data_IF_314478947812
#
_entry.id   IF_314478947812
#
_cell.length_a   1.000
_cell.length_b   1.000
_cell.length_c   1.000
_cell.angle_alpha   90.00
_cell.angle_beta   90.00
_cell.angle_gamma   90.00
#
_symmetry.space_group_name_H-M   'P 1'
#
loop_
_entity.id
_entity.type
_entity.pdbx_description
1 polymer ?
#
# COMPACT_ATOMS: atom_id res chain seq x y z
N UNK A 1 4.14 47.73 40.71
CA UNK A 1 3.40 47.72 40.80
C UNK A 1 2.05 48.57 39.51
N UNK A 2 1.87 47.94 38.83
CA UNK A 2 1.10 46.94 38.46
C UNK A 2 1.24 46.87 36.41
N UNK A 3 1.70 45.77 36.01
CA UNK A 3 1.36 45.53 34.70
C UNK A 3 0.25 45.00 34.40
N UNK A 4 -0.81 45.49 33.34
CA UNK A 4 -1.62 44.59 32.71
C UNK A 4 -2.00 45.41 31.60
N UNK A 5 -1.36 45.21 30.68
CA UNK A 5 -1.96 45.31 29.21
C UNK A 5 -2.52 43.76 28.72
N UNK A 6 -3.41 43.74 28.42
CA UNK A 6 -4.30 42.40 27.94
C UNK A 6 -5.12 43.17 26.53
N UNK A 7 -4.89 42.68 25.55
CA UNK A 7 -5.51 43.32 23.99
C UNK A 7 -6.75 41.84 24.27
N UNK A 8 -7.79 42.26 24.23
CA UNK A 8 -8.76 41.47 23.96
C UNK A 8 -8.48 41.23 22.59
N UNK A 9 -8.31 39.58 22.11
CA UNK A 9 -8.32 38.75 20.91
C UNK A 9 -9.47 38.38 20.54
N UNK A 10 -10.67 39.19 20.33
CA UNK A 10 -11.86 39.19 19.78
C UNK A 10 -11.76 39.19 18.26
N UNK A 11 -11.08 38.57 17.44
CA UNK A 11 -11.02 38.60 16.14
C UNK A 11 -12.46 38.00 15.72
N UNK A 12 -13.43 39.15 15.83
CA UNK A 12 -14.78 39.00 14.64
C UNK A 12 -14.65 38.64 13.45
N UNK A 13 -14.78 37.28 12.87
CA UNK A 13 -14.47 36.98 11.61
C UNK A 13 -15.72 37.52 10.51
N UNK A 14 -15.45 38.48 10.40
CA UNK A 14 -16.21 39.31 9.59
C UNK A 14 -16.16 38.69 8.39
N UNK A 15 -17.51 37.94 8.05
CA UNK A 15 -17.30 37.05 6.91
C UNK A 15 -17.58 38.58 5.49
N UNK A 16 -16.32 38.40 4.46
CA UNK A 16 -17.25 39.14 3.51
C UNK A 16 -18.16 39.00 2.65
N UNK A 17 -19.63 39.76 2.98
CA UNK A 17 -20.73 39.34 2.27
C UNK A 17 -20.60 40.30 1.10
N UNK A 18 -19.88 39.27 -0.02
CA UNK A 18 -19.92 39.89 -1.39
C UNK A 18 -19.57 38.62 -2.26
N UNK A 19 -20.31 37.12 -1.97
CA UNK A 19 -19.92 36.65 -3.33
C UNK A 19 -21.15 36.40 -4.24
N UNK A 20 -20.59 37.90 -5.20
CA UNK A 20 -21.46 37.87 -6.33
C UNK A 20 -20.86 36.96 -7.20
N UNK A 21 -21.70 36.21 -7.42
CA UNK A 21 -22.03 35.35 -8.56
C UNK A 21 -21.06 34.01 -8.89
N UNK A 22 -20.83 33.25 -7.78
CA UNK A 22 -20.10 32.19 -7.67
C UNK A 22 -21.49 30.96 -7.83
N UNK A 23 -21.72 30.69 -9.21
CA UNK A 23 -22.92 29.54 -8.86
C UNK A 23 -22.43 28.53 -8.66
N UNK A 24 -22.65 27.65 -7.93
CA UNK A 24 -22.15 26.23 -7.53
C UNK A 24 -22.62 25.66 -8.61
N UNK A 25 -22.13 24.65 -9.11
CA UNK A 25 -22.20 23.44 -10.41
C UNK A 25 -23.06 22.44 -9.70
N UNK A 26 -24.67 22.52 -10.62
CA UNK A 26 -25.74 21.67 -10.01
C UNK A 26 -24.85 20.04 -10.02
N UNK A 27 -25.39 19.71 -9.01
CA UNK A 27 -25.41 17.98 -9.67
C UNK A 27 -25.94 17.37 -10.76
N UNK A 28 -25.38 16.25 -11.34
CA UNK A 28 -25.47 15.87 -12.27
C UNK A 28 -26.90 14.72 -11.98
N UNK A 29 -27.66 14.45 -12.82
CA UNK A 29 -28.85 13.47 -12.63
C UNK A 29 -28.15 12.44 -12.27
N UNK A 30 -29.07 11.10 -11.07
CA UNK A 30 -28.64 10.15 -10.91
C UNK A 30 -29.70 9.29 -11.67
N UNK A 31 -29.85 8.40 -12.31
CA UNK A 31 -30.57 7.57 -12.58
C UNK A 31 -30.45 6.22 -12.50
N UNK A 32 -30.23 5.82 -11.19
CA UNK A 32 -30.32 4.75 -10.55
C UNK A 32 -28.79 3.84 -11.14
N UNK A 33 -27.93 4.23 -11.12
CA UNK A 33 -26.88 3.23 -11.66
C UNK A 33 -26.81 2.30 -9.87
N UNK A 34 -26.40 1.24 -10.11
CA UNK A 34 -26.07 0.43 -8.74
C UNK A 34 -24.66 -0.03 -8.54
N UNK A 35 -24.20 0.43 -9.06
CA UNK A 35 -22.63 0.59 -8.79
C UNK A 35 -22.41 1.92 -7.45
N UNK A 36 -22.25 1.19 -6.69
CA UNK A 36 -21.91 1.78 -4.79
C UNK A 36 -21.51 3.22 -5.06
N UNK A 37 -20.32 3.23 -6.37
CA UNK A 37 -19.65 4.71 -6.40
C UNK A 37 -20.61 5.70 -6.99
N UNK A 38 -21.13 5.60 -8.14
CA UNK A 38 -22.12 6.67 -8.69
C UNK A 38 -22.96 7.00 -7.87
N UNK A 39 -23.70 6.24 -6.92
CA UNK A 39 -24.37 6.47 -6.01
C UNK A 39 -23.90 7.16 -4.93
N UNK A 40 -22.57 7.01 -4.27
CA UNK A 40 -22.07 7.85 -3.08
C UNK A 40 -21.74 9.04 -3.98
N UNK A 41 -20.78 9.35 -4.81
CA UNK A 41 -20.38 10.55 -5.74
C UNK A 41 -21.85 11.32 -5.79
N UNK A 42 -22.87 10.57 -6.40
CA UNK A 42 -24.22 11.73 -6.54
C UNK A 42 -24.21 12.01 -4.82
N UNK A 43 -24.60 11.04 -4.45
CA UNK A 43 -25.29 11.58 -2.85
C UNK A 43 -24.04 12.95 -2.11
N UNK A 44 -22.64 12.82 -2.31
CA UNK A 44 -21.71 13.74 -1.65
C UNK A 44 -21.63 15.09 -2.73
N UNK A 45 -22.12 15.08 -4.16
CA UNK A 45 -22.60 16.07 -4.65
C UNK A 45 -23.63 16.69 -4.47
N UNK A 46 -24.78 16.40 -4.30
CA UNK A 46 -26.09 16.51 -3.52
C UNK A 46 -25.50 17.53 -2.36
N UNK A 47 -25.47 16.38 -1.42
CA UNK A 47 -24.83 17.31 0.36
C UNK A 47 -23.80 18.68 0.49
N UNK A 48 -23.32 18.37 -0.55
CA UNK A 48 -22.45 19.77 -1.26
C UNK A 48 -23.08 20.51 -1.60
N UNK A 49 -24.21 20.19 -2.54
CA UNK A 49 -24.81 21.48 -3.02
C UNK A 49 -25.85 21.92 -1.98
N UNK A 50 -26.11 20.97 -1.29
CA UNK A 50 -27.70 21.69 -0.03
C UNK A 50 -26.32 22.27 0.87
N UNK A 51 -25.79 22.06 0.98
CA UNK A 51 -25.15 23.17 2.26
C UNK A 51 -24.43 24.31 1.65
N UNK A 52 -23.58 24.48 0.32
CA UNK A 52 -23.85 25.59 -0.23
C UNK A 52 -24.96 26.67 -0.59
N UNK A 53 -25.98 26.06 -0.94
CA UNK A 53 -27.10 26.78 -1.50
C UNK A 53 -27.82 27.17 -0.05
N UNK A 54 -27.81 26.73 0.98
CA UNK A 54 -28.04 27.65 2.23
C UNK A 54 -29.70 27.54 2.30
N UNK A 55 -30.03 26.07 1.91
CA UNK A 55 -31.31 25.84 1.68
C UNK A 55 -32.20 25.49 3.13
N UNK A 56 -33.29 25.59 3.27
CA UNK A 56 -33.47 25.06 4.41
C UNK A 56 -33.73 23.63 4.94
N UNK A 57 -33.69 22.64 5.63
CA UNK A 57 -33.42 21.44 6.01
C UNK A 57 -34.88 20.77 5.10
N UNK A 58 -36.10 21.39 5.31
CA UNK A 58 -37.40 20.57 5.45
C UNK A 58 -37.29 20.47 3.68
N UNK A 59 -36.56 21.30 2.77
CA UNK A 59 -36.67 21.47 1.44
C UNK A 59 -35.39 20.61 0.81
N UNK A 60 -34.33 19.98 1.51
CA UNK A 60 -33.28 19.10 1.79
C UNK A 60 -33.85 17.78 0.27
N UNK A 61 -34.99 17.65 0.41
CA UNK A 61 -34.93 16.25 -0.29
C UNK A 61 -35.88 16.56 -1.25
N UNK A 62 -36.94 17.79 -1.12
CA UNK A 62 -37.14 17.96 -2.54
C UNK A 62 -36.33 18.24 -3.65
N UNK A 63 -35.27 18.87 -2.97
CA UNK A 63 -33.73 19.80 -3.69
C UNK A 63 -33.43 18.40 -4.42
N UNK A 64 -33.23 17.10 -3.82
CA UNK A 64 -32.46 15.82 -3.99
C UNK A 64 -32.81 15.19 -5.05
N UNK A 65 -34.53 15.45 -4.64
CA UNK A 65 -35.48 14.56 -5.55
C UNK A 65 -35.27 15.39 -7.10
N UNK A 66 -35.23 16.41 -7.19
CA UNK A 66 -34.96 17.18 -8.26
C UNK A 66 -34.17 16.91 -9.22
N UNK A 67 -33.04 16.07 -8.41
CA UNK A 67 -31.52 15.80 -9.32
C UNK A 67 -32.15 14.48 -9.75
N UNK A 68 -32.90 13.65 -9.45
CA UNK A 68 -33.21 11.95 -9.66
C UNK A 68 -33.59 12.23 -11.05
N UNK A 69 -33.20 11.12 -11.93
CA UNK A 69 -33.59 10.87 -13.20
C UNK A 69 -34.74 9.53 -13.05
N UNK A 70 -35.38 9.39 -14.67
CA UNK A 70 -36.56 8.88 -14.64
C UNK A 70 -37.06 7.57 -13.39
N UNK A 71 -35.55 7.30 -13.60
CA UNK A 71 -35.92 5.47 -13.15
C UNK A 71 -35.20 5.45 -11.67
N UNK A 72 -34.77 6.68 -11.01
CA UNK A 72 -34.22 6.76 -9.85
C UNK A 72 -35.75 7.27 -8.66
N UNK A 73 -36.15 8.21 -9.60
CA UNK A 73 -37.47 8.87 -9.30
C UNK A 73 -38.38 8.05 -8.83
N UNK A 74 -38.84 6.87 -10.20
CA UNK A 74 -39.55 5.89 -10.16
C UNK A 74 -39.56 5.14 -8.66
N UNK A 75 -38.47 4.81 -8.32
CA UNK A 75 -38.18 4.10 -7.33
C UNK A 75 -38.75 5.29 -5.96
N UNK A 76 -38.48 6.50 -6.21
CA UNK A 76 -38.99 6.91 -4.77
C UNK A 76 -40.21 7.68 -4.68
N UNK A 77 -40.92 7.72 -5.84
CA UNK A 77 -42.45 6.96 -6.03
C UNK A 77 -42.56 6.54 -5.44
N UNK A 78 -42.48 4.78 -5.37
CA UNK A 78 -42.73 3.56 -5.24
C UNK A 78 -42.04 3.74 -3.63
N UNK A 79 -41.37 4.31 -2.94
CA UNK A 79 -40.96 3.51 -1.49
C UNK A 79 -41.38 4.69 -0.21
N UNK A 80 -42.87 5.42 -0.91
CA UNK A 80 -43.59 5.48 0.04
C UNK A 80 -43.28 6.64 0.90
N UNK A 81 -42.68 7.38 0.81
CA UNK A 81 -41.89 8.76 1.58
C UNK A 81 -42.38 9.87 1.02
N UNK A 82 -42.62 10.36 1.92
CA UNK A 82 -42.88 12.08 1.32
C UNK A 82 -42.10 12.91 0.87
N UNK A 83 -42.21 14.07 -0.07
CA UNK A 83 -41.33 15.21 -0.43
C UNK A 83 -40.36 15.64 0.35
N UNK A 84 -41.22 16.19 1.75
CA UNK A 84 -40.84 16.54 2.56
C UNK A 84 -40.11 15.75 3.67
N UNK A 85 -40.08 14.78 3.45
CA UNK A 85 -39.62 13.74 4.90
C UNK A 85 -37.67 14.30 5.42
N UNK A 86 -37.18 14.18 5.92
CA UNK A 86 -35.97 14.50 6.75
C UNK A 86 -35.24 13.98 5.69
N UNK A 87 -34.16 14.23 5.52
CA UNK A 87 -32.86 14.63 4.46
C UNK A 87 -32.42 12.79 5.03
N UNK A 88 -32.25 12.90 6.14
CA UNK A 88 -31.63 11.59 6.65
C UNK A 88 -32.13 10.29 6.61
N UNK A 89 -33.58 10.16 6.61
CA UNK A 89 -34.46 9.28 5.94
C UNK A 89 -34.09 8.73 4.56
N UNK A 90 -34.29 10.15 3.83
CA UNK A 90 -34.30 9.65 2.41
C UNK A 90 -32.58 9.19 1.95
N UNK A 91 -31.70 9.56 2.78
CA UNK A 91 -29.95 8.91 2.10
C UNK A 91 -30.20 7.60 2.90
N UNK A 92 -30.57 6.87 3.75
CA UNK A 92 -30.82 5.76 4.49
C UNK A 92 -31.71 4.41 3.21
N UNK A 93 -32.82 5.29 3.11
CA UNK A 93 -33.31 4.34 1.81
C UNK A 93 -32.69 4.32 0.69
N UNK A 94 -31.93 5.59 0.42
CA UNK A 94 -31.47 5.60 -0.88
C UNK A 94 -29.91 4.58 -0.56
N UNK A 95 -29.53 4.67 0.17
CA UNK A 95 -28.36 3.68 0.65
C UNK A 95 -28.35 2.68 0.09
N UNK A 96 -29.42 2.09 1.19
CA UNK A 96 -29.94 0.47 1.03
C UNK A 96 -30.41 0.21 -0.58
N UNK A 97 -30.70 1.18 -0.99
CA UNK A 97 -31.33 0.19 -2.40
C UNK A 97 -30.36 1.01 -3.52
N UNK A 98 -29.24 1.62 -3.83
CA UNK A 98 -28.67 1.80 -4.55
C UNK A 98 -26.68 1.34 -4.28
N UNK A 99 -26.38 1.29 -3.09
CA UNK A 99 -25.26 0.80 -2.48
C UNK A 99 -25.64 -0.61 -1.93
N UNK A 100 -24.65 -1.37 -2.86
CA UNK A 100 -24.43 -2.58 -2.15
C UNK A 100 -24.25 -3.15 -1.21
N UNK A 101 -24.67 -4.50 0.03
CA UNK A 101 -24.33 -4.36 1.03
C UNK A 101 -23.13 -4.90 1.61
N UNK A 102 -22.73 -5.82 0.90
CA UNK A 102 -20.77 -5.69 0.69
C UNK A 102 -19.75 -4.28 0.26
N UNK A 103 -20.73 -3.47 0.14
CA UNK A 103 -19.64 -2.32 -0.86
C UNK A 103 -18.27 -1.84 -0.54
N UNK A 104 -18.18 -1.80 1.11
CA UNK A 104 -17.04 -1.43 1.66
C UNK A 104 -15.98 -2.60 1.76
N UNK A 105 -16.35 -3.64 2.04
CA UNK A 105 -15.60 -4.78 1.62
C UNK A 105 -14.95 -5.02 0.00
N UNK A 106 -15.87 -4.64 -0.57
CA UNK A 106 -15.32 -5.03 -2.43
C UNK A 106 -14.35 -3.74 -2.33
N UNK A 107 -14.60 -2.53 -1.73
CA UNK A 107 -13.66 -1.23 -2.01
C UNK A 107 -12.62 -1.62 -0.90
N UNK A 108 -12.15 -1.84 0.30
CA UNK A 108 -11.36 -2.65 1.15
C UNK A 108 -10.47 -3.85 0.12
N UNK A 109 -11.19 -4.56 -0.54
CA UNK A 109 -10.55 -5.87 -1.45
C UNK A 109 -9.64 -4.82 -2.81
N UNK A 110 -10.46 -4.15 -3.48
CA UNK A 110 -9.85 -3.68 -4.41
C UNK A 110 -8.61 -2.91 -4.41
N UNK A 111 -8.77 -1.87 -3.05
CA UNK A 111 -7.37 -1.60 -2.52
C UNK A 111 -6.49 -2.53 -2.11
N UNK A 112 -6.76 -3.51 -1.37
CA UNK A 112 -5.69 -4.37 -1.12
C UNK A 112 -4.93 -5.09 -2.85
N UNK A 113 -6.01 -5.22 -3.66
CA UNK A 113 -5.28 -5.48 -5.16
C UNK A 113 -4.98 -4.27 -6.20
N UNK A 114 -4.76 -3.01 -5.43
CA UNK A 114 -4.61 -1.88 -6.36
C UNK A 114 -2.64 -2.22 -7.08
N UNK A 115 -3.21 -1.95 -7.94
CA UNK A 115 -2.08 -2.00 -8.67
C UNK A 115 -2.10 -0.98 -10.07
N UNK A 116 -0.47 -0.47 -10.23
CA UNK A 116 -0.36 -0.11 -11.41
C UNK A 116 -0.62 -0.82 -12.73
N UNK A 117 -1.45 -0.31 -13.44
CA UNK A 117 -1.91 -1.14 -14.84
C UNK A 117 -2.02 -0.28 -16.11
N UNK A 118 -2.01 0.76 -16.19
CA UNK A 118 -1.78 1.85 -16.91
C UNK A 118 -0.87 3.13 -16.71
N UNK A 119 -1.60 4.50 -16.60
CA UNK A 119 -0.85 5.49 -16.19
C UNK A 119 -0.68 5.82 -14.76
N UNK A 120 0.28 6.32 -14.05
CA UNK A 120 0.42 7.16 -12.93
C UNK A 120 -0.68 7.98 -12.73
N UNK A 121 -1.44 8.66 -13.87
CA UNK A 121 -2.85 9.53 -13.56
C UNK A 121 -4.02 8.69 -13.11
N UNK A 122 -4.46 8.05 -13.68
CA UNK A 122 -5.27 6.91 -13.62
C UNK A 122 -4.85 6.20 -12.30
N UNK A 123 -4.02 5.57 -11.83
CA UNK A 123 -3.82 4.41 -11.05
C UNK A 123 -3.89 5.64 -9.71
N UNK A 124 -3.53 6.93 -9.11
CA UNK A 124 -3.43 7.71 -8.22
C UNK A 124 -5.05 8.03 -7.93
N UNK A 125 -5.23 8.20 -9.11
CA UNK A 125 -7.26 8.59 -9.50
C UNK A 125 -7.79 7.33 -8.85
N UNK A 126 -7.88 6.12 -9.62
CA UNK A 126 -8.42 5.14 -8.18
C UNK A 126 -7.92 5.14 -6.81
N UNK A 127 -6.94 5.36 -6.31
CA UNK A 127 -6.68 4.89 -5.32
C UNK A 127 -7.39 6.19 -4.19
N UNK A 128 -7.34 7.95 -4.90
CA UNK A 128 -8.25 8.76 -4.56
C UNK A 128 -9.80 8.59 -4.43
N UNK A 129 -10.02 7.89 -5.36
CA UNK A 129 -11.48 7.47 -5.15
C UNK A 129 -11.71 6.23 -4.31
N UNK A 130 -11.12 5.00 -4.08
CA UNK A 130 -11.18 3.96 -2.84
C UNK A 130 -11.23 4.70 -1.83
N UNK A 131 -9.99 5.86 -1.59
CA UNK A 131 -9.64 6.64 -0.17
C UNK A 131 -11.09 7.12 0.46
N UNK A 132 -11.62 7.89 -0.78
CA UNK A 132 -12.60 8.72 -0.23
C UNK A 132 -14.33 8.14 0.27
N UNK A 133 -14.13 7.08 -0.82
CA UNK A 133 -15.25 5.99 -0.40
C UNK A 133 -15.26 5.39 1.04
N UNK A 134 -13.94 4.99 1.63
CA UNK A 134 -13.39 4.36 3.01
C UNK A 134 -13.44 5.72 3.73
N UNK A 135 -13.14 6.79 3.56
CA UNK A 135 -13.00 7.88 4.51
C UNK A 135 -14.79 7.78 5.16
N UNK A 136 -15.74 8.20 3.87
CA UNK A 136 -17.11 8.24 4.74
C UNK A 136 -17.61 7.22 5.29
N UNK A 137 -16.78 5.86 5.41
CA UNK A 137 -17.39 5.14 6.18
C UNK A 137 -16.91 5.12 7.75
N UNK A 138 -15.81 6.12 8.04
CA UNK A 138 -14.84 6.19 9.01
C UNK A 138 -15.78 6.54 10.20
N UNK A 139 -15.75 6.03 11.51
CA UNK A 139 -16.82 6.30 12.39
C UNK A 139 -16.04 7.12 13.54
N UNK A 140 -14.56 7.47 13.11
CA UNK A 140 -14.02 8.20 13.91
C UNK A 140 -12.46 8.32 13.50
N UNK A 141 -11.62 9.90 13.90
CA UNK A 141 -9.93 9.91 13.36
C UNK A 141 -9.46 8.53 13.89
N UNK A 142 -9.87 7.57 14.50
CA UNK A 142 -8.74 6.81 14.38
C UNK A 142 -8.68 5.82 13.09
N UNK A 143 -10.23 4.94 12.90
CA UNK A 143 -10.49 4.82 11.73
C UNK A 143 -10.23 5.71 10.64
N UNK A 144 -10.24 6.70 10.36
CA UNK A 144 -9.75 7.49 9.81
C UNK A 144 -8.26 7.13 9.34
N UNK A 145 -7.11 7.40 10.00
CA UNK A 145 -5.50 6.96 10.32
C UNK A 145 -5.42 5.58 9.71
N UNK A 146 -6.25 4.62 10.14
CA UNK A 146 -6.29 3.37 9.82
C UNK A 146 -6.64 2.78 8.42
N UNK A 147 -7.25 3.33 7.43
CA UNK A 147 -7.65 3.51 6.59
C UNK A 147 -6.82 4.51 5.39
N UNK A 148 -6.54 5.44 5.79
CA UNK A 148 -5.24 6.15 5.10
C UNK A 148 -3.96 5.45 5.05
N UNK A 149 -3.37 4.55 6.30
CA UNK A 149 -1.94 4.22 6.43
C UNK A 149 -2.69 2.81 5.38
N UNK A 150 -3.32 1.73 5.88
CA UNK A 150 -3.93 0.65 4.82
C UNK A 150 -4.10 1.26 3.23
N UNK A 151 -4.58 2.24 2.76
CA UNK A 151 -4.14 2.71 1.46
C UNK A 151 -2.88 2.62 0.90
N UNK A 152 -2.07 3.93 2.04
CA UNK A 152 -0.72 4.04 2.01
C UNK A 152 -0.05 2.83 1.26
N UNK A 153 0.07 1.37 2.17
CA UNK A 153 0.43 0.57 2.37
C UNK A 153 0.33 -0.27 0.64
N UNK A 154 -0.98 -0.37 0.42
CA UNK A 154 -1.34 -1.02 -0.71
C UNK A 154 -0.77 -0.28 -1.98
N UNK A 155 -1.30 1.09 -2.11
CA UNK A 155 -0.77 2.14 -2.96
C UNK A 155 0.97 2.06 -3.42
N UNK A 156 1.56 1.99 -2.16
CA UNK A 156 3.07 1.99 -2.61
C UNK A 156 3.63 0.49 -3.00
N UNK A 157 2.47 -0.47 -2.52
CA UNK A 157 3.11 -1.84 -2.85
C UNK A 157 2.45 -2.43 -4.33
N UNK A 158 1.74 -1.56 -4.94
CA UNK A 158 1.15 -1.35 -6.40
C UNK A 158 1.72 -0.51 -7.24
N UNK A 159 2.62 0.25 -6.60
CA UNK A 159 3.85 1.00 -7.49
C UNK A 159 4.26 0.22 -8.11
N UNK A 160 5.09 0.85 -9.60
CA UNK A 160 6.34 0.17 -10.18
C UNK A 160 7.38 0.30 -8.91
N UNK A 161 8.48 0.00 -9.27
CA UNK A 161 9.58 -0.68 -8.09
C UNK A 161 10.66 0.89 -8.03
N UNK A 162 10.70 1.47 -9.36
CA UNK A 162 11.13 2.95 -9.78
C UNK A 162 10.59 3.68 -8.90
N UNK A 163 9.35 3.75 -8.95
CA UNK A 163 8.43 5.14 -8.36
C UNK A 163 8.11 4.80 -6.20
N UNK A 164 7.96 3.58 -6.34
CA UNK A 164 7.97 3.01 -4.79
C UNK A 164 9.55 3.42 -4.06
N UNK A 165 10.53 3.51 -4.73
CA UNK A 165 11.50 3.60 -4.01
C UNK A 165 11.51 5.46 -3.77
N UNK A 166 11.45 5.85 -4.90
CA UNK A 166 11.07 7.06 -5.00
C UNK A 166 10.18 7.79 -3.59
N UNK A 167 9.26 7.30 -4.05
CA UNK A 167 8.00 8.14 -2.32
C UNK A 167 8.33 7.52 -1.04
N UNK A 168 9.29 6.51 -1.46
CA UNK A 168 9.61 5.79 0.37
C UNK A 168 11.10 6.64 0.85
N UNK A 169 11.78 7.11 0.27
CA UNK A 169 12.90 8.23 0.27
C UNK A 169 12.44 8.85 0.76
N UNK A 170 11.23 9.75 0.02
CA UNK A 170 10.51 10.98 -0.08
C UNK A 170 10.17 11.08 1.32
N UNK A 171 9.45 9.60 2.29
CA UNK A 171 8.83 9.90 3.25
C UNK A 171 9.72 9.80 4.46
N UNK A 172 10.68 9.59 4.21
CA UNK A 172 12.15 9.14 5.18
C UNK A 172 12.32 10.62 5.47
N UNK A 173 12.69 11.56 4.48
CA UNK A 173 12.78 12.22 4.49
C UNK A 173 12.12 13.99 4.71
N UNK A 174 10.60 13.65 4.79
CA UNK A 174 9.79 14.68 4.65
C UNK A 174 8.29 13.77 5.38
N UNK A 175 8.02 13.78 6.20
CA UNK A 175 6.31 13.25 6.39
C UNK A 175 5.34 13.89 5.87
N UNK A 176 4.62 12.60 4.72
CA UNK A 176 4.04 13.54 4.40
C UNK A 176 2.59 12.89 4.44
N UNK A 177 1.09 13.42 3.86
CA UNK A 177 0.17 12.72 4.44
C UNK A 177 -0.02 11.88 2.87
N UNK A 178 -1.16 11.02 2.86
CA UNK A 178 -1.49 10.40 1.67
C UNK A 178 -1.72 11.39 0.56
N UNK A 179 -2.53 12.85 0.81
CA UNK A 179 -2.37 13.52 -0.65
C UNK A 179 -1.23 13.93 -0.87
N UNK A 180 -0.30 14.44 -0.20
CA UNK A 180 1.26 14.63 -0.53
C UNK A 180 1.64 13.64 -1.10
N UNK A 181 1.54 12.44 -1.05
CA UNK A 181 2.64 11.26 -1.51
C UNK A 181 1.68 10.88 -3.09
N UNK A 182 0.48 11.26 -3.29
CA UNK A 182 -0.49 11.34 -4.56
C UNK A 182 0.00 12.84 -5.36
N UNK A 183 0.36 13.77 -4.74
CA UNK A 183 0.91 14.82 -5.58
C UNK A 183 2.21 14.39 -6.03
N UNK A 184 3.12 13.95 -4.79
CA UNK A 184 4.65 13.51 -5.44
C UNK A 184 4.21 12.34 -6.65
N UNK A 185 3.90 11.64 -6.47
CA UNK A 185 3.69 10.50 -7.51
C UNK A 185 3.22 10.94 -8.50
N UNK A 186 2.47 11.78 -9.06
CA UNK A 186 1.91 12.59 -10.30
C UNK A 186 3.61 13.17 -10.37
N UNK A 187 3.89 14.25 -9.76
CA UNK A 187 5.26 15.42 -10.39
C UNK A 187 6.17 14.17 -10.94
N UNK A 188 6.66 13.18 -10.11
CA UNK A 188 7.92 11.98 -10.51
C UNK A 188 7.35 11.81 -11.72
N UNK A 189 6.59 11.38 -11.95
CA UNK A 189 5.35 10.44 -13.58
C UNK A 189 5.79 11.64 -14.75
N UNK A 190 5.69 13.29 -14.40
CA UNK A 190 5.80 13.83 -15.29
C UNK A 190 7.30 14.29 -15.52
N UNK A 191 8.45 13.60 -15.12
CA UNK A 191 10.07 13.64 -15.47
C UNK A 191 10.05 12.34 -15.73
N UNK A 192 9.60 11.43 -15.28
CA UNK A 192 10.11 9.67 -15.10
C UNK A 192 9.08 8.87 -16.21
N UNK A 193 8.46 9.50 -16.52
CA UNK A 193 7.22 8.87 -17.18
C UNK A 193 6.74 7.25 -17.10
N UNK A 194 6.58 6.69 -15.83
CA UNK A 194 6.91 5.31 -15.30
C UNK A 194 5.60 4.19 -15.79
N UNK A 195 6.41 3.15 -16.35
CA UNK A 195 5.23 2.17 -16.91
C UNK A 195 5.36 0.94 -16.24
N UNK A 196 3.75 0.28 -16.17
CA UNK A 196 4.15 -0.59 -15.83
C UNK A 196 4.90 -1.79 -15.05
N UNK A 197 5.12 -2.68 -14.28
CA UNK A 197 6.12 -3.76 -14.33
C UNK A 197 5.56 -4.56 -14.36
N UNK A 198 6.46 -5.04 -15.95
CA UNK A 198 6.41 -6.76 -16.70
C UNK A 198 5.78 -7.45 -15.70
N UNK A 199 4.77 -8.40 -15.85
CA UNK A 199 4.64 -9.46 -14.67
C UNK A 199 6.01 -10.49 -14.45
N UNK A 200 6.58 -9.89 -13.45
CA UNK A 200 7.90 -10.95 -13.03
C UNK A 200 6.75 -12.12 -12.31
N UNK A 201 6.68 -13.47 -13.50
CA UNK A 201 5.86 -14.07 -12.49
C UNK A 201 7.22 -14.78 -11.24
N UNK A 202 6.53 -13.95 -10.09
CA UNK A 202 7.22 -14.92 -9.01
C UNK A 202 6.13 -16.00 -8.61
N UNK A 203 6.65 -16.61 -8.90
CA UNK A 203 5.73 -17.78 -8.59
C UNK A 203 5.95 -18.28 -7.02
N UNK A 204 4.59 -17.98 -6.34
CA UNK A 204 4.84 -18.11 -5.06
C UNK A 204 4.27 -19.44 -5.14
N UNK A 205 4.98 -20.10 -4.43
CA UNK A 205 5.03 -21.60 -4.31
C UNK A 205 4.18 -21.83 -2.65
N UNK A 206 3.34 -21.42 -2.71
CA UNK A 206 2.60 -21.40 -1.19
C UNK A 206 2.22 -22.61 -0.96
N UNK A 207 2.45 -24.25 -0.53
CA UNK A 207 2.04 -25.06 -0.90
C UNK A 207 1.26 -25.29 0.58
N UNK A 208 -0.14 -25.30 0.18
CA UNK A 208 -0.92 -25.92 1.12
C UNK A 208 -0.18 -27.12 1.74
N UNK A 209 -0.29 -27.34 2.93
CA UNK A 209 -0.55 -28.61 3.58
C UNK A 209 -1.16 -28.06 4.93
N UNK A 210 -2.44 -28.96 5.01
CA UNK A 210 -2.85 -28.88 6.02
C UNK A 210 -2.55 -28.87 7.38
N UNK A 211 -4.06 -28.39 8.63
CA UNK A 211 -3.56 -29.13 9.85
C UNK A 211 -2.61 -28.99 10.66
N UNK A 212 -2.55 -28.33 12.25
CA UNK A 212 -3.96 -28.46 12.83
C UNK A 212 -3.43 -27.64 14.00
N UNK A 213 -4.19 -26.67 15.16
CA UNK A 213 -4.00 -26.33 16.27
C UNK A 213 -2.87 -26.84 17.36
N UNK A 214 -2.59 -26.02 17.74
CA UNK A 214 -2.02 -26.22 19.09
C UNK A 214 -1.41 -24.43 19.54
N UNK A 215 -2.49 -24.45 20.82
CA UNK A 215 -1.98 -23.34 21.64
C UNK A 215 -0.86 -23.49 22.09
N UNK A 216 0.22 -22.09 22.41
CA UNK A 216 1.14 -22.43 23.40
C UNK A 216 1.79 -20.95 23.16
N UNK A 217 2.02 -19.64 23.90
CA UNK A 217 2.17 -19.88 25.24
C UNK A 217 3.27 -18.13 24.79
N UNK A 218 2.81 -17.08 25.76
CA UNK A 218 3.77 -15.68 25.47
C UNK A 218 5.30 -16.62 26.77
N UNK A 219 6.17 -16.32 25.65
CA UNK A 219 7.43 -16.18 26.14
C UNK A 219 8.35 -15.33 26.00
N UNK A 220 8.94 -13.82 27.15
CA UNK A 220 9.91 -12.97 26.70
C UNK A 220 11.04 -12.97 25.73
N UNK A 221 10.98 -12.74 24.52
CA UNK A 221 12.14 -12.83 23.83
C UNK A 221 12.87 -11.60 24.05
N UNK A 222 14.51 -12.54 24.59
CA UNK A 222 15.56 -11.39 24.88
C UNK A 222 16.30 -10.64 23.87
N UNK A 223 16.63 -9.36 23.60
CA UNK A 223 16.76 -8.51 22.00
C UNK A 223 17.65 -9.22 21.58
N UNK A 224 18.93 -10.17 22.45
CA UNK A 224 19.58 -10.66 21.40
C UNK A 224 19.60 -11.93 20.69
N UNK A 225 18.56 -12.47 21.06
CA UNK A 225 18.53 -13.73 20.61
C UNK A 225 18.07 -13.87 18.59
N UNK A 226 17.54 -12.92 18.31
CA UNK A 226 16.85 -12.59 16.90
C UNK A 226 17.87 -11.96 16.58
N UNK A 227 19.37 -11.72 16.90
CA UNK A 227 20.36 -11.13 16.25
C UNK A 227 21.53 -12.38 15.94
N UNK A 228 21.70 -13.07 16.85
CA UNK A 228 22.09 -14.73 16.69
C UNK A 228 21.45 -15.62 15.51
N UNK A 229 20.52 -15.66 15.06
CA UNK A 229 19.64 -16.22 14.46
C UNK A 229 19.42 -15.47 12.78
N UNK A 230 19.17 -14.64 13.28
CA UNK A 230 19.77 -13.68 11.81
C UNK A 230 20.76 -13.88 11.01
N UNK A 231 21.82 -13.83 11.86
CA UNK A 231 23.49 -14.58 11.93
C UNK A 231 23.80 -15.18 11.13
N UNK A 232 23.04 -16.45 12.01
CA UNK A 232 23.00 -18.10 11.84
C UNK A 232 22.68 -17.85 10.48
N UNK A 233 21.30 -16.96 9.70
CA UNK A 233 20.78 -17.49 8.32
C UNK A 233 21.58 -17.23 7.20
N UNK A 234 22.25 -15.59 7.87
CA UNK A 234 23.17 -14.68 7.15
C UNK A 234 24.33 -15.58 6.59
N UNK A 235 24.82 -16.72 7.41
CA UNK A 235 26.14 -17.27 7.25
C UNK A 235 25.29 -18.94 6.42
N UNK A 236 24.77 -19.17 6.56
CA UNK A 236 23.84 -20.18 6.01
C UNK A 236 23.62 -19.80 4.34
N UNK A 237 23.21 -18.48 4.02
CA UNK A 237 22.97 -18.03 2.90
C UNK A 237 24.38 -17.62 1.76
N UNK A 238 25.75 -17.14 2.76
CA UNK A 238 26.96 -17.09 2.69
C UNK A 238 26.93 -18.43 1.81
N UNK A 239 26.89 -19.66 2.93
CA UNK A 239 27.08 -21.09 2.29
C UNK A 239 26.90 -21.52 1.48
N UNK A 240 25.65 -20.84 1.03
CA UNK A 240 24.64 -21.32 0.02
C UNK A 240 25.22 -20.88 -1.35
N UNK A 241 25.14 -19.00 -1.46
CA UNK A 241 25.79 -19.22 -2.53
C UNK A 241 27.46 -19.08 -3.04
N UNK A 242 28.33 -19.92 -2.07
CA UNK A 242 29.63 -20.25 -2.32
C UNK A 242 29.28 -21.65 -2.90
N UNK A 243 28.31 -22.68 -2.51
CA UNK A 243 28.33 -24.18 -2.59
C UNK A 243 27.18 -23.76 -4.34
N UNK A 244 26.30 -22.78 -4.20
CA UNK A 244 26.26 -22.93 -5.80
C UNK A 244 26.89 -22.19 -7.11
N UNK A 245 28.40 -22.12 -7.15
CA UNK A 245 29.27 -22.20 -7.83
C UNK A 245 29.54 -23.73 -8.26
N UNK A 246 28.72 -24.57 -8.28
CA UNK A 246 28.77 -25.86 -8.53
C UNK A 246 27.81 -27.23 -9.18
N UNK A 247 27.72 -27.45 -10.18
CA UNK A 247 27.66 -28.47 -10.85
C UNK A 247 28.05 -28.34 -12.14
N UNK A 248 29.14 -27.91 -12.81
CA UNK A 248 30.26 -27.68 -14.26
C UNK A 248 29.92 -29.01 -14.93
N UNK A 249 28.60 -29.25 -15.80
CA UNK A 249 28.65 -30.41 -16.78
C UNK A 249 29.44 -30.78 -16.77
N UNK A 250 29.85 -32.15 -17.10
CA UNK A 250 30.70 -33.14 -17.77
C UNK A 250 31.58 -32.54 -18.55
N UNK A 251 33.16 -32.09 -19.26
CA UNK A 251 33.81 -31.63 -20.01
C UNK A 251 33.50 -32.67 -21.07
N UNK A 252 32.73 -32.26 -22.03
CA UNK A 252 32.21 -32.94 -23.59
C UNK A 252 34.17 -32.87 -24.34
N UNK A 253 34.38 -33.73 -25.46
CA UNK A 253 35.38 -34.03 -25.97
C UNK A 253 36.24 -32.84 -26.11
N UNK A 254 35.41 -32.35 -27.22
CA UNK A 254 35.64 -31.10 -27.80
C UNK A 254 36.05 -29.52 -26.96
N UNK A 255 35.11 -29.35 -25.62
CA UNK A 255 35.61 -28.71 -25.02
C UNK A 255 37.10 -28.72 -24.15
N UNK A 256 37.06 -29.82 -23.83
CA UNK A 256 38.67 -30.24 -22.89
C UNK A 256 39.52 -29.82 -24.28
N UNK A 257 39.75 -30.37 -25.51
CA UNK A 257 40.44 -29.42 -26.68
C UNK A 257 40.66 -28.06 -26.47
N UNK A 258 39.38 -27.47 -26.24
CA UNK A 258 39.71 -25.86 -26.25
C UNK A 258 40.34 -25.34 -25.39
N UNK A 259 39.86 -25.97 -23.91
CA UNK A 259 40.37 -25.45 -22.99
C UNK A 259 42.29 -25.43 -22.57
N UNK A 260 42.07 -27.26 -23.01
CA UNK A 260 44.08 -27.74 -23.79
C UNK A 260 44.60 -26.40 -24.74
N UNK A 261 44.10 -26.18 -25.56
CA UNK A 261 44.95 -25.12 -26.75
C UNK A 261 44.81 -23.87 -26.20
N UNK A 262 43.74 -23.22 -25.00
CA UNK A 262 43.80 -22.14 -24.57
C UNK A 262 44.57 -22.20 -22.97
N UNK A 263 44.96 -23.47 -22.39
CA UNK A 263 45.65 -23.16 -21.23
C UNK A 263 44.78 -22.94 -19.74
N UNK A 264 43.58 -23.12 -19.88
CA UNK A 264 42.73 -23.14 -18.74
C UNK A 264 42.46 -24.36 -17.92
N UNK A 265 41.89 -23.92 -16.94
CA UNK A 265 41.37 -25.08 -15.76
C UNK A 265 40.76 -25.80 -16.38
N UNK A 266 40.72 -27.29 -16.63
CA UNK A 266 39.90 -27.91 -16.57
C UNK A 266 38.58 -28.42 -15.43
N UNK A 267 38.99 -27.66 -14.45
CA UNK A 267 37.87 -27.65 -13.03
C UNK A 267 36.91 -26.43 -12.80
N UNK A 268 37.35 -25.06 -12.98
CA UNK A 268 37.02 -24.18 -12.58
C UNK A 268 36.68 -23.11 -14.11
N UNK A 269 37.36 -23.99 -15.47
CA UNK A 269 37.19 -22.72 -16.91
C UNK A 269 38.05 -21.76 -16.92
N UNK A 270 38.18 -21.21 -15.37
CA UNK A 270 39.56 -20.32 -15.94
C UNK A 270 40.58 -20.36 -16.37
N UNK A 271 41.41 -19.02 -17.23
CA UNK A 271 42.38 -19.30 -17.49
C UNK A 271 43.47 -19.15 -16.91
N UNK A 272 45.10 -18.92 -17.14
CA UNK A 272 46.31 -18.69 -16.42
C UNK A 272 46.83 -19.47 -15.34
N UNK A 273 46.08 -21.40 -15.03
CA UNK A 273 46.36 -22.18 -14.64
C UNK A 273 46.17 -23.48 -15.24
N UNK A 274 46.57 -24.51 -14.67
CA UNK A 274 45.91 -25.73 -14.78
C UNK A 274 45.01 -26.50 -13.58
N UNK A 275 44.72 -27.74 -13.60
CA UNK A 275 43.73 -28.30 -12.98
C UNK A 275 44.49 -28.78 -11.57
N UNK A 276 45.81 -28.65 -11.90
CA UNK A 276 46.67 -29.20 -10.62
C UNK A 276 47.00 -27.92 -9.78
N UNK A 277 47.01 -26.87 -10.31
CA UNK A 277 47.18 -25.51 -9.82
C UNK A 277 46.10 -24.44 -9.03
N UNK A 278 44.75 -25.48 -9.50
CA UNK A 278 43.81 -24.23 -9.30
C UNK A 278 43.33 -23.93 -7.68
N UNK A 279 43.09 -22.78 -7.98
CA UNK A 279 43.03 -22.00 -6.21
C UNK A 279 42.09 -22.37 -5.41
N UNK A 280 40.71 -23.25 -6.19
CA UNK A 280 39.42 -23.44 -5.48
C UNK A 280 39.68 -24.68 -4.82
N UNK A 281 41.34 -25.20 -5.53
CA UNK A 281 41.38 -26.92 -4.38
C UNK A 281 42.15 -26.69 -3.12
N UNK A 282 42.66 -25.10 -2.76
CA UNK A 282 43.17 -24.86 -1.67
C UNK A 282 43.29 -24.17 -0.53
N UNK A 283 41.49 -24.21 -0.96
CA UNK A 283 40.08 -23.15 0.16
C UNK A 283 39.80 -24.31 1.15
N UNK A 284 39.97 -25.67 0.87
CA UNK A 284 39.38 -26.70 1.94
C UNK A 284 40.59 -27.05 2.83
N UNK A 285 42.03 -26.83 2.75
CA UNK A 285 42.79 -26.66 4.25
C UNK A 285 43.22 -25.33 4.91
N UNK A 286 42.02 -24.50 5.30
CA UNK A 286 43.02 -24.00 6.43
C UNK A 286 43.11 -24.61 7.53
N UNK A 287 44.65 -24.69 7.39
CA UNK A 287 45.36 -25.11 8.63
C UNK A 287 45.00 -24.41 9.46
N UNK A 288 44.36 -24.79 10.85
CA UNK A 288 43.76 -24.29 12.19
C UNK A 288 45.36 -23.87 12.60
N UNK A 289 45.92 -22.71 13.42
CA UNK A 289 47.14 -22.50 13.82
C UNK A 289 46.66 -23.43 15.27
N UNK A 290 47.84 -24.05 15.79
CA UNK A 290 47.58 -24.74 17.24
C UNK A 290 47.55 -23.63 18.36
N UNK A 291 48.17 -22.43 18.20
CA UNK A 291 48.15 -21.54 19.57
C UNK A 291 47.09 -20.42 19.75
N UNK A 292 45.77 -20.80 20.04
CA UNK A 292 44.53 -19.88 20.37
C UNK A 292 43.99 -20.47 21.39
N UNK A 293 44.59 -19.76 22.76
CA UNK A 293 43.86 -19.73 24.08
C UNK A 293 42.88 -20.02 24.27
N UNK A 294 42.12 -20.88 25.14
CA UNK A 294 40.90 -21.60 25.29
C UNK A 294 40.32 -20.39 26.39
N UNK A 295 39.71 -19.83 26.54
CA UNK A 295 38.63 -18.85 27.02
C UNK A 295 37.49 -19.65 27.86
N UNK A 296 37.64 -20.74 28.62
CA UNK A 296 36.47 -21.80 29.76
C UNK A 296 35.39 -20.40 30.13
N UNK A 297 34.39 -20.84 29.50
CA UNK A 297 33.29 -20.54 30.19
C UNK A 297 32.39 -22.03 30.78
N UNK A 298 32.59 -21.78 32.48
CA UNK A 298 32.07 -22.73 33.28
C UNK A 298 30.94 -23.19 33.72
N UNK A 299 30.01 -23.72 33.40
CA UNK A 299 28.90 -24.17 33.64
C UNK A 299 29.10 -25.07 35.09
N UNK A 300 28.54 -23.49 35.66
CA UNK A 300 28.25 -24.30 37.16
C UNK A 300 26.97 -25.04 37.54
N UNK A 301 26.43 -26.34 38.31
CA UNK A 301 25.73 -26.78 38.20
C UNK A 301 25.04 -26.53 39.65
N UNK A 302 23.81 -26.65 39.84
CA UNK A 302 22.97 -25.97 40.52
C UNK A 302 22.85 -27.40 41.75
N UNK A 303 22.58 -26.95 43.10
CA UNK A 303 22.45 -27.82 44.25
C UNK A 303 21.70 -26.67 45.31
#
# INVERSE_FOLDING_TARGET
MSLDGSPDFTTSVVLPASTANYRYPNPDKFDGALDGFSALTWLTAVRRFLRVSNVAETFHTVVAISFLGTNAARWFNGCGLKDTCAFDLFEDKFKLRFIPKDFGNQVRARVASLRMSSTVENYVAEARDLLTVLLEQAADDSARREIESFVYISFIQGCPNALNELLRALQVTTTLDIYGIFQAAGQYDQVYHFKPDSKSQVGSSLGLTQSSVVAAQLQSVNPMAMEIDNLRLEVNALRSQLNGKGKLAPLNAAERQRLQKRGACFKCRQDGHMARECPVRSLNHVAVPEDAPYLVSGNAPSN
#
